data_IF_636996278568
#
_entry.id   IF_636996278568
#
_cell.length_a   1.000
_cell.length_b   1.000
_cell.length_c   1.000
_cell.angle_alpha   90.00
_cell.angle_beta   90.00
_cell.angle_gamma   90.00
#
_symmetry.space_group_name_H-M   'P 1'
#
loop_
_entity.id
_entity.type
_entity.pdbx_description
1 polymer ?
#
# COMPACT_ATOMS: atom_id res chain seq x y z
N UNK A 1 -9.46 34.21 10.77
CA UNK A 1 -8.02 34.24 11.35
C UNK A 1 -7.45 33.18 10.10
N UNK A 2 -7.74 32.55 9.06
CA UNK A 2 -7.35 32.29 7.81
C UNK A 2 -6.54 32.92 7.43
N UNK A 3 -6.35 34.30 7.01
CA UNK A 3 -6.16 34.95 6.23
C UNK A 3 -4.57 35.15 5.19
N UNK A 4 -3.80 34.17 5.69
CA UNK A 4 -2.18 34.32 5.40
C UNK A 4 -1.81 32.77 5.03
N UNK A 5 -2.61 31.73 4.59
CA UNK A 5 -2.14 30.67 4.30
C UNK A 5 -1.41 30.16 2.34
N UNK A 6 -1.48 31.75 2.15
CA UNK A 6 -1.28 31.93 0.51
C UNK A 6 0.36 31.18 1.09
N UNK A 7 0.94 30.72 1.87
CA UNK A 7 2.34 30.18 1.29
C UNK A 7 2.59 28.42 1.91
N UNK A 8 1.18 28.09 1.91
CA UNK A 8 1.25 26.50 2.58
C UNK A 8 1.28 25.96 0.99
N UNK A 9 2.81 24.88 0.89
CA UNK A 9 2.53 23.84 -0.02
C UNK A 9 2.55 22.42 0.32
N UNK A 10 2.53 22.24 1.60
CA UNK A 10 2.18 21.03 2.17
C UNK A 10 1.14 20.96 2.84
N UNK A 11 0.36 20.12 3.05
CA UNK A 11 -0.95 19.76 3.78
C UNK A 11 -1.63 18.19 4.55
N UNK A 12 -1.55 18.21 5.33
CA UNK A 12 -1.22 16.82 5.97
C UNK A 12 -2.62 16.60 6.89
N UNK A 13 -3.67 15.91 6.53
CA UNK A 13 -4.40 15.46 7.63
C UNK A 13 -4.80 14.19 8.43
N UNK A 14 -4.22 14.09 9.58
CA UNK A 14 -4.33 12.69 10.32
C UNK A 14 -5.27 12.73 11.30
N UNK A 15 -6.51 11.79 11.21
CA UNK A 15 -8.06 11.66 12.32
C UNK A 15 -8.59 13.49 12.43
N UNK A 16 -8.41 14.42 11.50
CA UNK A 16 -9.44 14.93 11.26
C UNK A 16 -10.87 14.98 10.93
N UNK A 17 -11.78 15.46 11.64
CA UNK A 17 -13.15 15.65 11.82
C UNK A 17 -13.29 16.91 10.96
N UNK A 18 -14.17 17.01 10.32
CA UNK A 18 -15.00 18.04 9.65
C UNK A 18 -16.63 18.31 9.84
N UNK A 19 -17.25 19.01 10.29
CA UNK A 19 -18.53 19.19 10.23
C UNK A 19 -19.10 18.56 9.24
N UNK A 20 -18.47 18.67 8.12
CA UNK A 20 -18.87 18.85 6.64
C UNK A 20 -17.66 18.08 5.90
N UNK A 21 -18.06 17.59 4.65
CA UNK A 21 -16.81 16.89 3.96
C UNK A 21 -16.79 18.37 3.02
N UNK A 22 -17.81 19.48 2.25
CA UNK A 22 -17.61 20.30 1.90
C UNK A 22 -16.74 21.28 2.44
N UNK A 23 -17.14 21.80 3.82
CA UNK A 23 -15.60 22.64 4.36
C UNK A 23 -14.42 21.98 4.75
N UNK A 24 -13.90 20.77 4.65
CA UNK A 24 -12.33 20.43 4.05
C UNK A 24 -12.56 20.72 2.61
N UNK A 25 -13.01 19.99 1.50
CA UNK A 25 -12.25 20.43 0.22
C UNK A 25 -12.31 22.07 -0.26
N UNK A 26 -13.56 22.93 0.38
CA UNK A 26 -13.40 24.37 0.16
C UNK A 26 -11.86 24.91 1.23
N UNK A 27 -11.94 24.28 1.88
CA UNK A 27 -10.92 24.83 3.05
C UNK A 27 -9.29 24.47 1.82
N UNK A 28 -8.93 23.44 1.36
CA UNK A 28 -7.85 22.92 0.15
C UNK A 28 -7.97 23.70 -0.93
N UNK A 29 -9.29 24.29 -1.84
CA UNK A 29 -9.10 24.82 -2.57
C UNK A 29 -9.05 26.38 -2.38
N UNK A 30 -9.06 26.79 -1.30
CA UNK A 30 -8.23 27.94 -0.43
C UNK A 30 -6.86 28.35 -0.46
N UNK A 31 -5.83 27.23 -0.75
CA UNK A 31 -4.60 27.27 -0.86
C UNK A 31 -3.73 27.35 -2.17
N UNK A 32 -3.53 28.27 -2.70
CA UNK A 32 -3.05 28.96 -3.98
C UNK A 32 -1.61 28.24 -4.14
N UNK A 33 -0.83 28.02 -3.27
CA UNK A 33 0.66 26.93 -3.23
C UNK A 33 0.62 26.09 -3.15
N UNK A 34 -0.65 25.18 -2.59
CA UNK A 34 -0.21 23.43 -2.15
C UNK A 34 0.31 22.96 -3.45
N UNK A 35 1.02 22.53 -3.15
CA UNK A 35 1.69 21.28 -3.82
C UNK A 35 1.81 19.77 -3.62
N UNK A 36 1.43 19.47 -1.89
CA UNK A 36 1.67 18.53 -1.83
C UNK A 36 0.32 18.16 -0.71
N UNK A 37 -0.85 17.26 -0.82
CA UNK A 37 -1.41 16.53 0.03
C UNK A 37 -1.25 15.47 0.72
N UNK A 38 -1.55 15.14 1.91
CA UNK A 38 -1.62 13.96 2.88
C UNK A 38 -3.20 13.62 2.94
N UNK A 39 -3.67 12.76 3.51
CA UNK A 39 -5.32 12.41 4.20
C UNK A 39 -5.05 11.02 4.80
N UNK A 40 -5.28 10.78 6.02
CA UNK A 40 -5.19 9.86 6.89
C UNK A 40 -6.68 9.56 7.96
N UNK A 41 -7.25 8.66 7.32
CA UNK A 41 -8.84 8.18 8.16
C UNK A 41 -9.28 9.55 8.56
N UNK A 42 -9.99 9.97 7.48
CA UNK A 42 -11.35 10.66 7.69
C UNK A 42 -12.68 9.83 7.29
N UNK A 43 -13.25 10.61 7.87
CA UNK A 43 -15.00 10.03 7.66
C UNK A 43 -15.99 11.10 6.81
N UNK A 44 -15.24 11.39 5.81
CA UNK A 44 -15.66 12.77 5.19
C UNK A 44 -16.58 11.59 3.52
N UNK A 45 -17.78 12.08 3.90
CA UNK A 45 -18.96 11.28 2.78
C UNK A 45 -19.12 12.95 1.79
N UNK A 46 -19.21 12.49 0.75
CA UNK A 46 -19.48 13.46 -0.41
C UNK A 46 -20.32 13.00 -1.45
N UNK A 47 -21.33 13.53 -1.77
CA UNK A 47 -22.30 13.77 -2.56
C UNK A 47 -21.66 14.29 -3.81
N UNK A 48 -21.56 13.29 -5.47
CA UNK A 48 -21.21 13.25 -6.34
C UNK A 48 -21.84 14.81 -7.49
N UNK A 49 -23.16 15.31 -6.40
CA UNK A 49 -23.71 16.81 -7.38
C UNK A 49 -22.32 17.73 -6.62
N UNK A 50 -21.82 17.91 -5.70
CA UNK A 50 -21.38 19.15 -4.46
C UNK A 50 -19.64 18.82 -5.44
N UNK A 51 -18.75 17.86 -5.80
CA UNK A 51 -17.76 17.74 -6.41
C UNK A 51 -17.36 18.90 -7.68
N UNK A 52 -18.25 19.17 -8.16
CA UNK A 52 -18.43 19.71 -9.43
C UNK A 52 -17.22 21.69 -9.21
N UNK A 53 -17.92 22.15 -8.18
CA UNK A 53 -17.85 23.63 -7.59
C UNK A 53 -16.84 23.10 -6.63
N UNK A 54 -15.79 22.12 -6.10
CA UNK A 54 -14.73 21.96 -5.38
C UNK A 54 -13.60 21.57 -6.31
N UNK A 55 -13.27 22.53 -7.07
CA UNK A 55 -12.18 21.95 -7.63
C UNK A 55 -11.26 23.18 -7.72
N UNK A 56 -9.74 22.81 -7.34
CA UNK A 56 -8.58 23.68 -6.76
C UNK A 56 -8.64 24.27 -7.86
N UNK A 57 -7.93 25.63 -7.98
CA UNK A 57 -7.81 26.82 -9.21
C UNK A 57 -6.62 26.50 -9.40
N UNK A 58 -5.43 25.49 -8.91
CA UNK A 58 -4.11 25.18 -9.12
C UNK A 58 -4.02 23.90 -9.24
N UNK A 59 -3.60 23.30 -10.28
CA UNK A 59 -2.93 21.44 -10.08
C UNK A 59 -1.96 21.62 -8.73
N UNK A 60 -2.32 20.49 -7.71
CA UNK A 60 -1.61 19.90 -7.08
C UNK A 60 -0.99 18.29 -7.33
N UNK A 61 -0.31 18.06 -6.19
CA UNK A 61 0.23 16.58 -6.28
C UNK A 61 -0.01 15.85 -4.69
N UNK A 62 -0.25 14.64 -4.90
CA UNK A 62 -0.73 13.91 -3.52
C UNK A 62 0.55 12.89 -3.23
N UNK A 63 1.37 13.66 -2.60
CA UNK A 63 2.55 12.64 -2.05
C UNK A 63 2.33 11.24 -1.62
N UNK A 64 1.35 11.34 -0.62
CA UNK A 64 1.01 9.87 -0.22
C UNK A 64 -0.77 9.83 0.38
N UNK A 65 -0.94 9.34 -0.53
CA UNK A 65 -2.43 8.64 -0.03
C UNK A 65 -3.01 6.87 0.02
N UNK A 66 -3.34 7.35 1.19
CA UNK A 66 -3.93 5.81 2.01
C UNK A 66 -5.46 5.36 2.00
N UNK A 67 -5.43 4.79 0.91
CA UNK A 67 -6.98 4.93 -0.02
C UNK A 67 -7.96 3.67 1.60
N UNK A 68 -7.22 2.75 2.27
CA UNK A 68 -7.32 2.21 3.11
C UNK A 68 -8.53 2.93 3.86
N UNK A 69 -7.91 4.13 5.22
CA UNK A 69 -8.04 4.78 5.61
C UNK A 69 -9.16 6.30 4.93
N UNK A 70 -9.60 6.45 4.01
CA UNK A 70 -10.48 7.09 3.53
C UNK A 70 -11.56 6.72 2.86
N UNK A 71 -12.58 8.11 3.30
CA UNK A 71 -13.74 7.74 2.75
C UNK A 71 -13.72 7.68 1.12
N UNK A 72 -14.81 6.93 0.53
CA UNK A 72 -15.53 6.97 -0.62
C UNK A 72 -15.47 8.00 -1.23
N UNK A 73 -15.88 9.12 -0.30
CA UNK A 73 -16.04 10.87 -0.79
C UNK A 73 -15.33 11.04 -1.34
N UNK A 74 -13.90 11.29 -0.53
CA UNK A 74 -12.47 12.20 -0.52
C UNK A 74 -11.80 11.20 -2.09
N UNK A 75 -12.18 9.67 -2.08
CA UNK A 75 -11.65 9.43 -3.21
C UNK A 75 -11.95 9.87 -4.55
N UNK A 76 -13.70 9.42 -4.30
CA UNK A 76 -14.32 10.24 -5.72
C UNK A 76 -14.20 11.60 -6.25
N UNK A 77 -13.82 12.30 -5.34
CA UNK A 77 -13.66 13.70 -5.20
C UNK A 77 -11.83 14.24 -6.26
N UNK A 78 -10.91 12.63 -5.87
CA UNK A 78 -9.72 13.17 -6.68
C UNK A 78 -9.93 12.96 -8.02
N UNK A 79 -11.07 12.00 -8.10
CA UNK A 79 -11.03 11.35 -9.48
C UNK A 79 -12.04 12.30 -10.52
N UNK A 80 -12.74 13.55 -9.59
CA UNK A 80 -13.41 14.23 -10.55
C UNK A 80 -12.83 15.53 -10.70
N UNK A 81 -11.22 15.16 -10.93
CA UNK A 81 -10.29 16.49 -10.97
C UNK A 81 -10.02 16.03 -12.37
N UNK A 82 -9.84 17.29 -12.86
CA UNK A 82 -9.50 17.18 -14.47
C UNK A 82 -8.48 18.03 -14.31
N UNK A 83 -6.87 17.91 -14.60
CA UNK A 83 -6.42 16.48 -14.82
C UNK A 83 -6.38 16.01 -12.93
N UNK A 84 -6.69 14.66 -13.21
CA UNK A 84 -6.95 13.91 -11.66
C UNK A 84 -4.99 14.14 -11.67
N UNK A 85 -5.14 14.04 -9.98
CA UNK A 85 -3.70 14.98 -9.29
C UNK A 85 -3.01 13.52 -9.21
N UNK A 86 -1.62 13.42 -9.42
CA UNK A 86 -0.76 12.68 -9.49
C UNK A 86 -0.65 12.62 -8.27
N UNK A 87 -0.55 10.69 -7.85
CA UNK A 87 0.02 10.13 -6.64
C UNK A 87 1.29 9.78 -6.56
N UNK A 88 1.97 10.30 -5.48
CA UNK A 88 3.50 9.49 -5.25
C UNK A 88 3.35 8.61 -5.01
N UNK A 89 2.62 8.26 -3.47
CA UNK A 89 3.28 7.17 -2.83
C UNK A 89 1.34 6.57 -2.49
N UNK A 90 1.06 5.64 -2.83
CA UNK A 90 -0.27 5.02 -2.73
C UNK A 90 -0.29 4.00 -2.01
N UNK A 91 -1.59 3.65 -0.89
CA UNK A 91 -0.85 2.37 -0.07
C UNK A 91 -2.59 1.89 -0.15
N UNK A 92 -2.55 1.22 -0.41
CA UNK A 92 -3.74 -0.02 -0.82
C UNK A 92 -3.98 -1.32 0.50
N UNK A 93 -5.06 -1.44 0.83
CA UNK A 93 -5.37 -1.88 2.21
C UNK A 93 -6.46 -2.92 1.82
N UNK A 94 -5.91 -4.05 1.36
CA UNK A 94 -6.92 -5.34 1.30
C UNK A 94 -7.75 -5.78 1.99
N UNK A 95 -7.71 -5.35 3.25
CA UNK A 95 -8.21 -5.82 4.35
C UNK A 95 -10.19 -6.03 4.54
N UNK A 96 -10.50 -4.45 3.65
CA UNK A 96 -12.21 -4.14 3.23
C UNK A 96 -12.41 -4.57 2.08
N UNK A 97 -13.04 -5.16 2.42
CA UNK A 97 -13.87 -5.99 0.64
C UNK A 97 -15.22 -4.84 0.31
N UNK A 98 -15.37 -4.04 1.03
CA UNK A 98 -16.47 -2.65 0.47
C UNK A 98 -15.71 -1.44 -0.48
N UNK A 99 -14.26 -1.34 0.47
CA UNK A 99 -13.03 -0.65 -0.41
C UNK A 99 -12.95 -0.97 -1.36
N UNK A 100 -13.23 -2.35 -2.13
CA UNK A 100 -12.34 -2.61 -3.67
C UNK A 100 -13.21 -2.49 -4.70
N UNK A 101 -14.26 -2.28 -4.84
CA UNK A 101 -15.24 -1.65 -5.63
C UNK A 101 -14.66 -0.64 -6.41
N UNK A 102 -14.17 0.24 -5.96
CA UNK A 102 -13.78 1.79 -6.68
C UNK A 102 -12.11 1.66 -6.69
N UNK A 103 -11.60 0.77 -6.06
CA UNK A 103 -10.09 0.51 -6.19
C UNK A 103 -9.46 0.36 -7.83
N UNK A 104 -10.00 -0.78 -8.32
CA UNK A 104 -9.99 -0.47 -10.25
C UNK A 104 -9.80 1.22 -10.47
N UNK A 105 -10.74 1.66 -10.45
CA UNK A 105 -10.67 3.01 -11.08
C UNK A 105 -9.74 4.01 -10.48
N UNK A 106 -9.61 4.33 -9.26
CA UNK A 106 -8.26 4.78 -8.83
C UNK A 106 -7.06 3.92 -9.38
N UNK A 107 -6.82 2.44 -9.11
CA UNK A 107 -5.64 2.14 -9.93
C UNK A 107 -5.75 2.92 -11.30
N UNK A 108 -6.38 2.46 -12.28
CA UNK A 108 -6.48 2.96 -13.56
C UNK A 108 -5.89 4.53 -13.46
N UNK A 109 -6.61 5.35 -13.13
CA UNK A 109 -6.51 6.80 -13.19
C UNK A 109 -5.68 7.77 -12.66
N UNK A 110 -5.04 6.69 -11.59
CA UNK A 110 -3.95 7.48 -10.71
C UNK A 110 -2.39 6.52 -11.20
N UNK A 111 -3.03 4.81 -11.16
CA UNK A 111 -1.47 4.35 -11.65
C UNK A 111 -0.26 4.38 -12.26
N UNK A 112 -0.67 5.40 -13.55
CA UNK A 112 0.78 5.71 -14.37
C UNK A 112 1.61 7.02 -13.23
N UNK A 113 0.91 7.48 -12.61
CA UNK A 113 1.76 8.25 -11.23
C UNK A 113 2.33 7.89 -9.96
N UNK A 114 1.83 6.34 -9.91
CA UNK A 114 2.63 6.24 -8.49
C UNK A 114 4.02 5.37 -8.42
N UNK A 115 4.42 6.22 -7.96
CA UNK A 115 5.93 5.43 -7.76
C UNK A 115 6.15 4.45 -6.62
N UNK A 116 5.95 4.63 -5.85
CA UNK A 116 5.64 3.55 -4.53
C UNK A 116 3.79 3.67 -3.85
N UNK A 117 4.63 2.07 -4.54
CA UNK A 117 3.29 1.34 -3.98
C UNK A 117 3.26 0.53 -2.73
N UNK A 118 2.66 0.75 -1.59
CA UNK A 118 2.26 0.20 -0.57
C UNK A 118 0.76 -1.14 -0.31
N UNK A 119 1.15 -2.30 -0.19
CA UNK A 119 0.16 -3.58 0.15
C UNK A 119 0.01 -3.69 1.32
N UNK A 120 -1.22 -3.46 1.76
CA UNK A 120 -1.72 -4.33 3.22
C UNK A 120 -2.41 -5.08 3.24
N UNK A 121 -1.75 -6.72 3.67
CA UNK A 121 -2.54 -7.66 3.05
C UNK A 121 -3.64 -7.60 3.70
N UNK A 122 -5.25 -8.76 3.73
CA UNK A 122 -5.64 -8.89 4.41
C UNK A 122 -5.62 -9.96 5.62
N UNK A 123 -6.26 -10.03 6.68
CA UNK A 123 -5.47 -10.69 8.00
C UNK A 123 -6.39 -12.52 7.21
N UNK A 124 -6.98 -12.41 6.54
CA UNK A 124 -7.19 -14.06 5.95
C UNK A 124 -7.71 -13.60 4.72
N UNK A 125 -6.38 -13.88 4.04
CA UNK A 125 -6.40 -14.24 2.50
C UNK A 125 -7.51 -15.01 1.91
N UNK A 126 -7.86 -16.32 2.67
CA UNK A 126 -9.01 -16.78 2.08
C UNK A 126 -10.25 -15.80 1.93
N UNK A 127 -10.59 -15.36 2.52
CA UNK A 127 -12.11 -14.71 2.11
C UNK A 127 -11.41 -13.45 1.33
N UNK A 128 -10.39 -12.94 0.77
CA UNK A 128 -9.92 -12.03 0.11
C UNK A 128 -10.33 -12.60 -1.50
N UNK A 129 -10.12 -13.86 -1.34
CA UNK A 129 -9.55 -14.64 -2.69
C UNK A 129 -11.25 -15.29 -3.22
N UNK A 130 -12.29 -15.00 -2.14
CA UNK A 130 -13.57 -15.33 -2.14
C UNK A 130 -14.59 -14.13 -2.20
N UNK A 131 -13.96 -12.80 -2.36
CA UNK A 131 -14.39 -11.60 -2.47
C UNK A 131 -14.61 -11.26 -3.58
N UNK A 132 -15.02 -10.06 -4.16
CA UNK A 132 -15.38 -9.32 -5.07
C UNK A 132 -14.21 -8.70 -5.75
N UNK A 133 -13.25 -9.57 -6.46
CA UNK A 133 -12.21 -8.89 -7.98
C UNK A 133 -10.75 -8.82 -7.12
N UNK A 134 -10.06 -9.52 -7.24
CA UNK A 134 -8.63 -9.09 -6.70
C UNK A 134 -8.00 -7.87 -7.72
N UNK A 135 -7.26 -6.93 -6.74
CA UNK A 135 -6.98 -5.71 -7.41
C UNK A 135 -5.86 -5.61 -8.39
N UNK A 136 -6.14 -5.83 -9.91
CA UNK A 136 -5.62 -5.58 -10.71
C UNK A 136 -4.57 -4.31 -10.28
N UNK A 137 -3.24 -5.07 -10.31
CA UNK A 137 -1.53 -4.54 -10.39
C UNK A 137 -0.98 -3.76 -11.73
N UNK A 138 -1.59 -4.39 -12.99
CA UNK A 138 -1.47 -3.71 -14.11
C UNK A 138 -1.15 -2.13 -14.93
N UNK A 139 -2.33 -1.25 -13.92
CA UNK A 139 -2.48 -0.24 -14.15
C UNK A 139 -1.00 0.71 -13.43
N UNK A 140 -0.27 0.52 -12.72
CA UNK A 140 1.32 0.45 -12.14
C UNK A 140 2.65 0.70 -12.65
N UNK A 141 2.59 1.67 -13.85
CA UNK A 141 3.02 1.17 -14.38
C UNK A 141 4.28 1.93 -14.83
N UNK A 142 4.57 2.43 -13.40
CA UNK A 142 5.81 3.94 -13.31
C UNK A 142 6.55 3.34 -11.69
N UNK A 143 5.68 1.82 -10.72
CA UNK A 143 6.66 1.99 -9.31
C UNK A 143 7.65 1.82 -9.50
N UNK A 144 8.71 2.66 -9.06
CA UNK A 144 9.99 2.20 -8.23
C UNK A 144 10.21 1.68 -7.16
N UNK A 145 9.18 1.42 -6.49
CA UNK A 145 9.27 0.91 -5.33
C UNK A 145 8.00 0.18 -4.59
N UNK A 146 8.38 -1.46 -4.16
CA UNK A 146 6.76 -2.05 -3.86
C UNK A 146 7.14 -2.50 -2.32
N UNK A 147 6.56 -1.98 -1.19
CA UNK A 147 5.98 -2.43 0.06
C UNK A 147 4.80 -3.19 0.35
N UNK A 148 4.96 -4.21 0.75
CA UNK A 148 3.80 -5.23 0.96
C UNK A 148 4.02 -5.73 2.23
N UNK A 149 3.14 -5.27 3.11
CA UNK A 149 2.70 -6.00 4.84
C UNK A 149 1.73 -6.79 4.89
N UNK A 150 1.67 -7.82 5.47
CA UNK A 150 0.59 -8.58 6.30
C UNK A 150 1.00 -9.57 7.38
N UNK A 151 0.11 -10.14 7.83
CA UNK A 151 -0.33 -11.06 8.75
C UNK A 151 -0.86 -12.14 8.26
N UNK A 152 0.17 -13.82 8.40
CA UNK A 152 -0.03 -14.95 8.56
C UNK A 152 0.01 -16.03 9.39
N UNK A 153 -1.13 -16.84 10.09
CA UNK A 153 -1.25 -17.84 10.38
C UNK A 153 -0.40 -18.80 10.44
N UNK A 154 1.22 -19.74 11.56
CA UNK A 154 1.70 -20.10 11.39
C UNK A 154 0.71 -21.56 11.58
N UNK A 155 0.96 -22.84 10.49
CA UNK A 155 0.20 -23.73 10.68
C UNK A 155 -0.49 -24.34 9.36
N UNK A 156 -0.99 -23.19 8.67
CA UNK A 156 -2.11 -23.22 7.53
C UNK A 156 -1.08 -23.17 6.14
N UNK A 157 -0.77 -24.38 6.11
CA UNK A 157 -0.29 -24.70 4.74
C UNK A 157 -0.93 -24.11 3.38
N UNK A 158 -2.38 -23.47 3.50
CA UNK A 158 -3.01 -22.97 2.77
C UNK A 158 -2.54 -21.50 2.37
N UNK A 159 -2.60 -20.81 3.73
CA UNK A 159 -2.12 -19.63 3.31
C UNK A 159 -1.04 -19.28 2.86
N UNK A 160 -0.17 -19.93 3.54
CA UNK A 160 1.55 -19.70 2.84
C UNK A 160 1.06 -19.92 1.18
N UNK A 161 0.67 -20.61 0.90
CA UNK A 161 0.36 -20.78 -1.05
C UNK A 161 -0.30 -19.62 -1.29
N UNK A 162 -1.63 -19.41 -0.94
CA UNK A 162 -2.17 -18.12 -1.30
C UNK A 162 -1.41 -16.47 -1.27
N UNK A 163 -0.57 -16.64 -0.34
CA UNK A 163 0.65 -15.50 0.32
C UNK A 163 1.72 -15.24 -1.29
N UNK A 164 2.16 -16.68 -1.63
CA UNK A 164 3.10 -16.63 -2.76
C UNK A 164 2.34 -16.08 -3.92
N UNK A 165 1.01 -16.96 -4.19
CA UNK A 165 0.39 -16.30 -5.21
C UNK A 165 -0.24 -14.95 -5.53
N UNK A 166 -0.39 -14.52 -4.21
CA UNK A 166 -0.56 -12.66 -4.41
C UNK A 166 0.14 -12.13 -4.80
N UNK A 167 1.56 -12.45 -4.17
CA UNK A 167 3.01 -11.98 -4.43
C UNK A 167 3.50 -12.01 -6.07
N UNK A 168 3.11 -13.28 -6.27
CA UNK A 168 3.29 -13.87 -7.84
C UNK A 168 2.24 -12.82 -8.26
N UNK A 169 1.03 -12.90 -8.38
CA UNK A 169 0.28 -12.06 -9.40
C UNK A 169 0.66 -10.62 -9.36
N UNK A 170 1.01 -9.67 -8.08
CA UNK A 170 1.58 -8.29 -7.97
C UNK A 170 2.96 -8.17 -8.93
N UNK A 171 3.71 -9.37 -8.55
CA UNK A 171 4.92 -9.06 -9.12
C UNK A 171 5.11 -9.29 -10.74
N UNK A 172 3.85 -10.21 -11.27
CA UNK A 172 3.87 -9.85 -12.64
C UNK A 172 3.08 -9.29 -13.26
N UNK A 173 1.93 -8.96 -12.47
CA UNK A 173 1.17 -7.55 -13.03
C UNK A 173 1.94 -6.29 -13.32
N UNK A 174 2.80 -5.71 -12.10
CA UNK A 174 3.35 -4.77 -11.77
C UNK A 174 4.65 -4.33 -13.37
N UNK A 175 4.03 -3.68 -14.49
CA UNK A 175 4.89 -4.40 -15.14
C UNK A 175 6.10 -3.08 -15.78
N UNK A 176 6.34 -2.21 -14.65
CA UNK A 176 7.06 -1.37 -13.92
C UNK A 176 8.46 -1.72 -14.40
N UNK A 177 9.14 -0.88 -15.87
CA UNK A 177 10.89 -1.66 -15.67
C UNK A 177 11.56 -0.48 -15.11
N UNK A 178 11.20 0.45 -13.79
CA UNK A 178 11.81 1.11 -13.07
C UNK A 178 11.59 0.77 -11.71
N UNK A 179 11.59 -0.46 -11.20
CA UNK A 179 11.01 -1.27 -10.00
C UNK A 179 12.48 -1.30 -9.68
N UNK A 180 12.82 -0.49 -8.73
CA UNK A 180 13.84 -1.06 -8.34
C UNK A 180 14.33 -1.21 -6.72
N UNK A 181 12.83 -1.14 -5.66
CA UNK A 181 13.08 -1.71 -4.35
C UNK A 181 12.26 -2.18 -4.25
N UNK A 182 11.93 -3.64 -3.39
CA UNK A 182 11.04 -4.66 -3.31
C UNK A 182 11.13 -4.89 -1.61
N UNK A 183 10.10 -4.53 -0.74
CA UNK A 183 9.93 -4.34 0.83
C UNK A 183 8.53 -5.35 0.76
N UNK A 184 9.31 -6.78 1.90
CA UNK A 184 8.05 -7.81 2.00
C UNK A 184 8.22 -7.94 3.43
N UNK A 185 7.39 -7.25 4.35
CA UNK A 185 7.12 -7.55 5.69
C UNK A 185 5.96 -8.60 6.53
N UNK A 186 6.24 -9.71 6.89
CA UNK A 186 5.56 -10.24 7.24
C UNK A 186 5.40 -10.76 8.48
N UNK A 187 4.14 -10.37 9.00
CA UNK A 187 4.05 -10.80 10.71
C UNK A 187 3.14 -12.20 10.67
N UNK A 188 4.06 -12.81 11.90
CA UNK A 188 3.41 -14.16 11.52
C UNK A 188 2.59 -14.56 13.19
N UNK A 189 1.64 -14.89 12.87
CA UNK A 189 0.37 -15.73 13.97
C UNK A 189 1.24 -16.40 14.71
N UNK A 190 0.85 -16.57 15.67
CA UNK A 190 1.75 -18.00 16.65
C UNK A 190 0.19 -18.25 17.64
N UNK A 191 0.02 -19.63 17.07
CA UNK A 191 -1.20 -20.27 18.36
C UNK A 191 -0.64 -19.59 19.91
N UNK A 192 -1.93 -19.14 20.63
CA UNK A 192 -0.97 -18.68 21.82
C UNK A 192 0.09 -19.85 22.95
N UNK A 193 -0.91 -21.21 22.83
CA UNK A 193 -0.15 -22.16 23.58
C UNK A 193 1.55 -22.18 22.96
N UNK A 194 1.93 -22.02 22.27
CA UNK A 194 3.01 -22.00 21.85
C UNK A 194 3.91 -20.75 22.25
N UNK A 195 3.83 -19.66 22.74
CA UNK A 195 4.02 -17.92 22.75
C UNK A 195 5.12 -18.30 24.29
N UNK A 196 4.86 -19.53 25.15
CA UNK A 196 5.14 -19.44 26.27
C UNK A 196 6.29 -19.85 26.42
N UNK A 197 7.20 -20.28 25.04
CA UNK A 197 8.23 -21.30 25.25
C UNK A 197 9.39 -20.15 24.46
N UNK A 198 8.75 -19.56 23.69
CA UNK A 198 9.91 -18.31 22.72
C UNK A 198 9.70 -19.33 22.05
N UNK A 199 9.54 -18.57 20.58
CA UNK A 199 9.93 -18.91 19.03
C UNK A 199 11.90 -19.20 18.58
N UNK A 200 12.10 -20.50 18.74
CA UNK A 200 13.28 -20.54 17.99
C UNK A 200 13.28 -20.22 16.47
N UNK A 201 14.50 -19.13 16.42
CA UNK A 201 14.04 -18.73 14.49
C UNK A 201 14.22 -19.44 13.18
N UNK A 202 14.65 -20.60 13.87
CA UNK A 202 14.69 -21.55 12.88
C UNK A 202 13.30 -22.25 12.34
N UNK A 203 12.25 -22.75 13.38
CA UNK A 203 11.13 -23.31 13.30
C UNK A 203 10.47 -21.89 12.60
N UNK A 204 10.03 -20.76 12.66
CA UNK A 204 10.17 -19.53 11.75
C UNK A 204 10.52 -19.45 10.27
N UNK A 205 11.84 -20.29 9.88
CA UNK A 205 12.08 -20.18 8.69
C UNK A 205 11.91 -21.49 8.13
N UNK A 206 11.74 -22.80 8.74
CA UNK A 206 11.31 -24.04 8.32
C UNK A 206 9.97 -24.02 8.16
N UNK A 207 8.88 -22.60 8.71
CA UNK A 207 7.69 -23.00 8.38
C UNK A 207 7.41 -22.11 7.19
N UNK A 208 8.23 -20.92 6.89
CA UNK A 208 8.73 -20.05 5.61
C UNK A 208 9.20 -21.21 4.71
N UNK A 209 9.49 -22.13 4.83
CA UNK A 209 9.81 -22.50 3.27
C UNK A 209 9.01 -22.00 1.76
N UNK A 210 10.02 -20.90 1.50
CA UNK A 210 9.75 -20.37 0.35
C UNK A 210 9.58 -21.19 -1.00
N UNK A 211 10.11 -22.24 -0.90
CA UNK A 211 10.02 -23.71 -1.84
C UNK A 211 10.72 -23.74 -3.03
N UNK A 212 11.89 -22.31 -2.42
CA UNK A 212 12.50 -21.93 -3.83
C UNK A 212 11.97 -21.06 -4.82
N UNK A 213 10.65 -20.69 -4.34
CA UNK A 213 9.90 -19.68 -4.89
C UNK A 213 10.32 -18.31 -5.16
N UNK A 214 10.26 -17.82 -4.10
CA UNK A 214 10.27 -16.23 -3.62
C UNK A 214 11.41 -15.62 -4.38
N UNK A 215 12.39 -15.93 -4.89
CA UNK A 215 13.54 -15.59 -6.12
C UNK A 215 13.08 -15.79 -7.33
N UNK A 216 12.28 -16.98 -7.75
CA UNK A 216 11.74 -17.76 -8.97
C UNK A 216 10.26 -16.45 -9.31
N UNK A 217 9.71 -15.86 -8.65
CA UNK A 217 8.79 -15.06 -8.31
C UNK A 217 9.76 -13.21 -8.94
N UNK A 218 10.48 -13.29 -7.99
CA UNK A 218 11.10 -12.05 -8.85
C UNK A 218 12.29 -12.36 -10.26
N UNK A 219 12.77 -13.38 -10.30
CA UNK A 219 13.75 -14.01 -11.51
C UNK A 219 12.74 -14.54 -12.45
N UNK A 220 12.92 -14.71 -13.65
CA UNK A 220 13.55 -14.16 -14.90
C UNK A 220 14.12 -13.19 -15.85
N UNK A 221 12.69 -12.00 -15.25
CA UNK A 221 12.59 -10.78 -15.93
C UNK A 221 13.29 -9.60 -15.43
N UNK A 222 13.48 -9.65 -13.90
CA UNK A 222 13.74 -8.60 -13.44
C UNK A 222 14.75 -8.63 -12.37
N UNK A 223 16.12 -9.76 -12.78
CA UNK A 223 16.95 -10.02 -11.80
C UNK A 223 18.41 -8.86 -12.40
N UNK A 224 18.10 -8.42 -13.55
CA UNK A 224 18.60 -7.18 -14.34
C UNK A 224 18.68 -5.95 -13.52
N UNK A 225 17.42 -5.25 -12.77
CA UNK A 225 16.60 -3.98 -12.59
C UNK A 225 16.33 -3.63 -11.40
N UNK A 226 16.69 -4.82 -10.20
CA UNK A 226 16.44 -5.00 -8.63
C UNK A 226 17.40 -4.61 -8.10
N UNK A 227 17.78 -3.12 -7.75
CA UNK A 227 18.41 -2.44 -6.85
C UNK A 227 18.50 -3.32 -5.30
N UNK A 228 17.33 -3.39 -5.08
CA UNK A 228 17.04 -3.60 -3.41
C UNK A 228 16.21 -4.49 -3.19
N UNK A 229 16.44 -5.97 -1.82
CA UNK A 229 15.03 -6.42 -1.81
C UNK A 229 15.38 -6.66 -0.46
N UNK A 230 14.32 -6.30 0.15
CA UNK A 230 14.04 -6.65 1.79
C UNK A 230 12.99 -7.37 2.28
N UNK A 231 13.35 -8.56 3.08
CA UNK A 231 12.84 -9.21 3.60
C UNK A 231 12.80 -9.28 4.67
N UNK A 232 11.54 -8.90 5.61
CA UNK A 232 11.33 -9.01 7.22
C UNK A 232 10.23 -10.27 7.72
N UNK A 233 10.64 -11.10 8.35
CA UNK A 233 9.75 -12.04 9.14
C UNK A 233 9.52 -11.10 10.65
N UNK A 234 8.47 -11.10 10.87
CA UNK A 234 7.94 -10.89 12.17
C UNK A 234 7.49 -11.75 13.17
N UNK A 235 8.04 -12.58 13.85
CA UNK A 235 7.14 -13.44 14.68
C UNK A 235 6.58 -12.01 15.35
N UNK A 236 5.21 -12.67 15.41
CA UNK A 236 4.64 -11.40 16.90
C UNK A 236 4.69 -12.65 18.32
N UNK A 237 6.01 -12.21 18.79
CA UNK A 237 6.37 -12.49 20.41
C UNK A 237 5.04 -11.16 20.86
N UNK A 238 3.85 -11.02 21.26
CA UNK A 238 3.42 -10.03 21.97
C UNK A 238 4.29 -10.06 23.20
N UNK A 239 5.46 -10.30 23.49
CA UNK A 239 6.45 -9.61 24.89
C UNK A 239 7.91 -9.30 24.05
N UNK A 240 8.48 -9.46 22.90
CA UNK A 240 9.96 -8.99 22.71
C UNK A 240 10.09 -8.31 21.10
N UNK A 241 10.18 -6.83 21.43
CA UNK A 241 10.58 -6.05 20.43
C UNK A 241 12.32 -6.60 20.33
N UNK A 242 12.97 -7.22 19.43
CA UNK A 242 14.24 -7.33 18.74
C UNK A 242 14.30 -7.44 17.18
N UNK A 243 14.31 -6.26 16.86
CA UNK A 243 14.87 -6.57 15.22
C UNK A 243 16.20 -6.73 14.32
N UNK A 244 15.75 -7.94 13.82
CA UNK A 244 16.92 -8.71 13.15
C UNK A 244 17.28 -8.13 11.54
N UNK A 245 17.74 -7.51 10.95
CA UNK A 245 18.06 -6.79 10.01
C UNK A 245 19.05 -7.63 9.06
N UNK A 246 18.44 -8.67 8.12
CA UNK A 246 19.15 -9.74 7.35
C UNK A 246 19.49 -8.61 5.81
N UNK A 247 20.45 -7.97 5.66
CA UNK A 247 21.06 -7.38 4.87
C UNK A 247 21.75 -9.12 3.60
N UNK A 248 21.45 -9.24 2.86
CA UNK A 248 22.07 -9.91 2.00
C UNK A 248 22.98 -8.90 0.94
N UNK A 249 24.08 -8.88 0.97
CA UNK A 249 25.12 -8.22 -0.16
C UNK A 249 25.15 -9.64 -1.44
N UNK A 250 24.51 -9.24 -2.70
CA UNK A 250 24.38 -10.11 -3.96
C UNK A 250 25.75 -10.11 -4.30
N UNK A 251 26.75 -10.49 -3.72
CA UNK A 251 27.98 -10.40 -4.42
C UNK A 251 27.93 -11.50 -5.43
N UNK A 252 28.12 -11.47 -6.85
CA UNK A 252 28.41 -11.94 -8.13
C UNK A 252 29.97 -12.36 -7.70
N UNK A 253 30.01 -14.22 -7.85
CA UNK A 253 31.14 -14.36 -7.89
C UNK A 253 30.92 -15.08 -9.51
N UNK A 254 32.01 -14.63 -10.26
CA UNK A 254 32.06 -15.28 -11.41
C UNK A 254 33.11 -16.55 -11.43
N UNK A 255 32.61 -17.43 -12.28
CA UNK A 255 33.80 -18.70 -12.14
C UNK A 255 35.21 -18.82 -12.57
#
# INVERSE_FOLDING_TARGET
>A
MLHNLEGVKELEFHQTSFETSVQFFRYVCTLPALEALSISRSSIEVEASDMAELRPKVPFSIRYLDAGKLSRGVLDWFLAQDPVPPVHTFRINLIDATSNATLPEFATAMGPSIANLRVTLPSDLQAYYRGPGAVDFSSFSNVSSVYIEGYLRLGEQAESRLFRDLLRTTFTQISSPILKKVSVLVSLGIDEELLFFGFPDNLLLDGFSWGGALPDILGKEREQSLDEFHLVIRGLPSYQRRFVDLKRDVRNNPP
#
